data_IF_984641173153
#
_entry.id   IF_984641173153
#
_cell.length_a   1.000
_cell.length_b   1.000
_cell.length_c   1.000
_cell.angle_alpha   90.00
_cell.angle_beta   90.00
_cell.angle_gamma   90.00
#
_symmetry.space_group_name_H-M   'P 1'
#
loop_
_entity.id
_entity.type
_entity.pdbx_description
1 polymer ?
#
# COMPACT_ATOMS: atom_id res chain seq x y z
N UNK A 1 -12.69 7.91 11.54
CA UNK A 1 -11.93 6.83 11.66
C UNK A 1 -12.43 4.96 11.26
N UNK A 2 -12.41 4.08 10.51
CA UNK A 2 -13.25 3.01 10.23
C UNK A 2 -12.19 2.32 10.95
N UNK A 3 -12.75 0.89 11.23
CA UNK A 3 -12.15 -0.33 12.09
C UNK A 3 -12.56 -1.26 10.42
N UNK A 4 -11.02 -1.33 9.71
CA UNK A 4 -11.01 -2.44 8.84
C UNK A 4 -10.67 -4.09 9.38
N UNK A 5 -10.96 -5.02 9.39
CA UNK A 5 -11.56 -6.18 9.56
C UNK A 5 -10.82 -6.95 8.41
N UNK A 6 -10.10 -7.82 8.67
CA UNK A 6 -9.36 -8.43 7.83
C UNK A 6 -9.73 -10.46 8.61
N UNK A 7 -10.70 -10.90 7.57
CA UNK A 7 -11.34 -12.34 7.73
C UNK A 7 -10.18 -13.43 8.41
N UNK A 8 -10.10 -14.35 9.11
CA UNK A 8 -8.83 -14.91 9.01
C UNK A 8 -9.61 -16.37 8.19
N UNK A 9 -8.45 -16.51 7.59
CA UNK A 9 -8.66 -17.09 6.28
C UNK A 9 -8.45 -19.02 6.94
N UNK A 10 -8.34 -19.16 7.75
CA UNK A 10 -8.42 -20.35 8.71
C UNK A 10 -9.76 -20.94 8.80
N UNK A 11 -10.84 -19.88 8.57
CA UNK A 11 -12.31 -20.26 8.70
C UNK A 11 -12.87 -20.83 7.65
N UNK A 12 -12.93 -21.90 6.71
CA UNK A 12 -13.35 -22.53 5.80
C UNK A 12 -14.94 -22.33 5.66
N UNK A 13 -15.21 -22.05 6.29
CA UNK A 13 -17.32 -21.94 6.89
C UNK A 13 -17.61 -20.39 6.11
N UNK A 14 -16.65 -19.57 6.80
CA UNK A 14 -16.82 -18.14 5.93
C UNK A 14 -16.18 -17.79 4.88
N UNK A 15 -17.20 -17.36 4.05
CA UNK A 15 -17.03 -17.24 2.16
C UNK A 15 -16.99 -15.51 2.08
N UNK A 16 -17.21 -14.77 3.29
CA UNK A 16 -17.51 -13.38 3.13
C UNK A 16 -16.31 -12.93 2.36
N UNK A 17 -15.80 -11.01 2.03
CA UNK A 17 -14.80 -10.41 1.39
C UNK A 17 -13.94 -10.35 2.36
N UNK A 18 -12.47 -11.13 1.97
CA UNK A 18 -10.92 -11.32 2.61
C UNK A 18 -11.14 -9.85 3.88
N UNK A 19 -11.57 -8.35 3.34
CA UNK A 19 -11.70 -7.54 3.76
C UNK A 19 -12.81 -7.00 3.71
N UNK A 20 -13.49 -6.01 5.31
CA UNK A 20 -14.79 -5.52 5.20
C UNK A 20 -14.27 -4.20 6.57
N UNK A 21 -14.90 -3.63 6.33
CA UNK A 21 -14.43 -1.49 6.91
C UNK A 21 -16.75 -1.63 7.43
N UNK A 22 -16.68 -1.18 8.59
CA UNK A 22 -17.94 -0.55 8.70
C UNK A 22 -18.44 0.72 7.80
N UNK A 23 -19.72 0.41 7.33
CA UNK A 23 -20.14 1.36 6.30
C UNK A 23 -20.48 2.50 6.73
N UNK A 24 -19.48 3.29 5.81
CA UNK A 24 -19.50 5.31 6.15
C UNK A 24 -18.07 5.41 6.54
N UNK A 25 -17.02 4.31 6.72
CA UNK A 25 -15.76 4.50 7.32
C UNK A 25 -14.87 5.19 6.01
N UNK A 26 -14.27 6.31 6.40
CA UNK A 26 -13.36 6.81 5.34
C UNK A 26 -12.48 6.45 5.05
N UNK A 27 -11.66 6.72 3.95
CA UNK A 27 -10.46 5.98 3.80
C UNK A 27 -9.23 6.87 4.28
N UNK A 28 -7.84 6.17 5.03
CA UNK A 28 -6.76 7.30 5.61
C UNK A 28 -5.63 6.82 5.30
N UNK A 29 -4.69 7.08 5.32
CA UNK A 29 -3.26 6.50 5.18
C UNK A 29 -2.70 5.63 6.82
N UNK A 30 -2.54 4.81 6.17
CA UNK A 30 -2.07 3.95 7.11
C UNK A 30 -0.73 3.84 7.56
N UNK A 31 -0.26 4.36 8.39
CA UNK A 31 1.22 4.39 9.05
C UNK A 31 1.39 5.95 8.50
N UNK A 32 0.81 7.17 9.02
CA UNK A 32 0.86 8.14 8.06
C UNK A 32 2.31 9.11 8.63
N UNK A 33 2.78 8.55 10.14
CA UNK A 33 3.90 9.05 10.45
C UNK A 33 5.69 8.61 9.80
N UNK A 34 5.41 7.78 8.50
CA UNK A 34 6.07 7.26 7.52
C UNK A 34 6.27 8.79 6.60
N UNK A 35 5.25 9.63 6.77
CA UNK A 35 5.82 10.82 5.65
C UNK A 35 6.51 11.67 6.41
N UNK A 36 7.26 11.17 7.87
CA UNK A 36 8.04 12.43 8.34
C UNK A 36 9.56 11.77 6.95
N UNK A 37 9.74 10.84 6.76
CA UNK A 37 11.13 10.61 6.03
C UNK A 37 10.93 11.52 4.85
N UNK A 38 12.40 11.20 3.87
CA UNK A 38 12.78 11.84 2.56
C UNK A 38 11.90 10.76 1.78
N UNK A 39 12.66 9.28 1.79
CA UNK A 39 12.00 8.46 1.37
C UNK A 39 10.84 7.58 1.90
N UNK A 40 9.82 7.25 0.83
CA UNK A 40 8.56 6.75 1.45
C UNK A 40 8.18 5.63 0.26
N UNK A 41 7.52 4.48 0.96
CA UNK A 41 7.38 3.74 0.43
C UNK A 41 5.89 3.49 0.73
N UNK A 42 5.13 3.53 -1.09
CA UNK A 42 3.71 3.17 -0.82
C UNK A 42 3.35 1.76 -1.16
N UNK A 43 2.69 1.03 -0.38
CA UNK A 43 1.91 -0.13 -0.72
C UNK A 43 0.45 -0.19 -0.80
N UNK A 44 0.46 -1.61 -1.20
CA UNK A 44 -1.57 -1.88 -1.39
C UNK A 44 -2.02 -2.18 -0.72
N UNK A 45 -1.83 -3.11 0.56
CA UNK A 45 -2.45 -3.36 2.17
C UNK A 45 -1.24 -3.12 2.98
N UNK A 46 -2.30 -2.99 4.18
CA UNK A 46 -1.70 -2.50 5.44
C UNK A 46 -0.56 -3.17 5.94
N UNK A 47 -1.04 -4.95 5.99
CA UNK A 47 -0.01 -5.53 6.01
C UNK A 47 1.26 -5.94 5.59
N UNK A 48 1.51 -5.39 4.48
CA UNK A 48 2.66 -4.94 3.38
C UNK A 48 3.52 -3.47 4.04
N UNK A 49 2.88 -2.73 4.61
CA UNK A 49 3.52 -1.93 5.55
C UNK A 49 3.66 -2.61 6.31
N UNK A 50 3.17 -3.43 7.07
CA UNK A 50 3.82 -3.61 8.52
C UNK A 50 4.92 -4.58 8.38
N UNK A 51 5.02 -5.63 7.54
CA UNK A 51 6.10 -6.51 7.01
C UNK A 51 7.52 -5.15 6.57
N UNK A 52 6.96 -4.15 5.81
CA UNK A 52 8.20 -3.39 5.59
C UNK A 52 8.85 -2.48 7.10
N UNK A 53 7.97 -2.18 7.65
CA UNK A 53 8.15 -1.67 8.88
C UNK A 53 8.86 -2.08 10.07
N UNK A 54 8.76 -3.99 9.88
CA UNK A 54 9.53 -4.55 10.46
C UNK A 54 10.79 -4.71 9.96
N UNK A 55 11.70 -4.35 8.72
CA UNK A 55 12.47 -4.06 8.10
C UNK A 55 13.06 -3.23 8.41
N UNK A 56 12.75 -2.38 8.91
CA UNK A 56 13.12 -0.83 8.98
C UNK A 56 12.95 0.02 8.17
N UNK A 57 11.75 0.11 6.63
CA UNK A 57 11.87 0.41 5.81
C UNK A 57 10.13 1.19 6.01
N UNK A 58 10.26 3.05 5.68
CA UNK A 58 9.14 3.78 5.81
C UNK A 58 8.16 3.51 4.91
N UNK A 59 6.90 2.97 5.30
CA UNK A 59 5.91 2.27 4.27
C UNK A 59 4.52 3.04 4.93
N UNK A 60 3.77 3.18 3.62
CA UNK A 60 1.99 3.71 3.72
C UNK A 60 1.59 3.16 3.06
N UNK A 61 0.67 3.06 3.67
CA UNK A 61 -0.64 2.37 2.27
C UNK A 61 -1.85 3.62 2.46
N UNK A 62 -3.10 2.92 1.44
CA UNK A 62 -4.51 4.12 1.76
C UNK A 62 -5.32 2.58 2.49
N UNK A 63 -6.14 2.53 3.41
CA UNK A 63 -7.21 1.88 3.88
C UNK A 63 -8.27 1.48 2.95
N UNK A 64 -8.54 2.10 2.09
CA UNK A 64 -9.66 1.69 1.38
C UNK A 64 -9.45 1.43 -0.14
N UNK A 65 -8.22 -0.05 -0.13
CA UNK A 65 -7.61 -0.85 -0.49
C UNK A 65 -7.37 -0.31 -2.37
N UNK A 66 -7.16 -1.34 -3.03
CA UNK A 66 -6.38 -0.92 -4.11
C UNK A 66 -7.20 0.14 -5.53
N UNK A 67 -6.58 0.87 -5.72
CA UNK A 67 -6.90 2.02 -7.10
C UNK A 67 -7.11 3.23 -5.60
N UNK A 68 -7.34 3.02 -4.74
CA UNK A 68 -8.24 4.50 -3.85
C UNK A 68 -6.96 5.63 -3.27
N UNK A 69 -6.40 5.80 -3.97
CA UNK A 69 -5.49 6.80 -2.67
C UNK A 69 -5.62 8.25 -3.50
N UNK A 70 -6.19 8.95 -2.91
CA UNK A 70 -6.78 10.86 -2.95
C UNK A 70 -5.85 11.21 -3.33
N UNK A 71 -6.09 12.31 -4.30
CA UNK A 71 -5.36 13.64 -5.07
C UNK A 71 -5.22 14.59 -3.47
N UNK A 72 -5.72 14.43 -2.48
CA UNK A 72 -5.31 15.05 -1.24
C UNK A 72 -3.97 14.84 -0.38
N UNK A 73 -3.74 13.11 -0.58
CA UNK A 73 -2.91 12.98 -0.13
C UNK A 73 -1.56 12.66 -0.87
N UNK A 74 -1.30 13.10 -2.12
CA UNK A 74 -0.53 13.48 -3.64
C UNK A 74 0.40 14.46 -3.05
N UNK A 75 -0.63 15.55 -2.24
CA UNK A 75 0.29 16.63 -1.55
C UNK A 75 1.19 16.71 -0.35
N UNK A 76 0.90 15.53 0.46
CA UNK A 76 1.68 15.05 1.30
C UNK A 76 2.98 14.55 0.98
N UNK A 77 3.22 13.94 -0.44
CA UNK A 77 3.97 13.42 -1.00
C UNK A 77 5.19 14.50 -1.80
N UNK A 78 5.01 15.28 -1.81
CA UNK A 78 5.90 16.39 -2.07
C UNK A 78 6.73 16.43 -1.46
N UNK A 79 8.10 17.04 -2.54
CA UNK A 79 9.48 16.57 -1.94
C UNK A 79 10.04 15.31 -1.47
N UNK A 80 9.48 14.58 -1.60
CA UNK A 80 9.84 13.08 -1.22
C UNK A 80 10.36 12.23 -2.17
N UNK A 81 10.98 11.17 -2.05
CA UNK A 81 11.28 10.05 -3.28
C UNK A 81 9.74 8.94 -2.85
N UNK A 82 9.44 8.87 -3.83
CA UNK A 82 8.36 7.89 -3.99
C UNK A 82 8.89 6.28 -4.57
N UNK A 83 8.48 5.29 -3.39
CA UNK A 83 8.68 3.78 -4.15
C UNK A 83 7.40 3.34 -4.27
N UNK A 84 6.75 2.81 -5.46
CA UNK A 84 5.11 2.07 -5.20
C UNK A 84 5.96 0.35 -5.42
N UNK A 85 5.58 -0.01 -4.61
CA UNK A 85 5.61 -1.53 -4.14
C UNK A 85 4.44 -2.20 -4.12
N UNK A 86 3.53 -2.79 -4.83
CA UNK A 86 2.52 -3.09 -4.66
C UNK A 86 2.62 -4.51 -5.58
N UNK A 87 1.24 -5.58 -4.97
CA UNK A 87 1.20 -6.38 -5.89
C UNK A 87 1.93 -6.89 -7.10
N UNK A 88 2.56 -8.43 -7.57
CA UNK A 88 2.65 -8.17 -8.95
C UNK A 88 1.90 -9.15 -9.77
N UNK A 89 0.87 -8.66 -9.59
CA UNK A 89 -0.53 -9.48 -10.38
C UNK A 89 -1.04 -8.04 -11.12
N UNK A 90 -2.17 -8.07 -11.74
CA UNK A 90 -2.42 -7.27 -13.02
C UNK A 90 -3.08 -6.05 -12.32
N UNK A 91 -3.95 -6.41 -11.32
CA UNK A 91 -4.59 -5.07 -10.31
C UNK A 91 -3.62 -4.11 -9.46
N UNK A 92 -2.47 -4.76 -9.26
CA UNK A 92 -1.54 -4.42 -7.94
C UNK A 92 -0.37 -3.19 -9.67
N UNK A 93 -0.55 -4.17 -10.36
CA UNK A 93 0.34 -3.06 -11.88
C UNK A 93 -0.02 -2.50 -12.08
N UNK A 94 -1.75 -2.67 -12.43
CA UNK A 94 -2.58 -0.89 -12.87
C UNK A 94 -2.78 -0.09 -11.92
N UNK A 95 -2.63 -0.05 -10.98
CA UNK A 95 -2.98 0.49 -9.54
C UNK A 95 -1.48 1.33 -9.33
N UNK A 96 -0.44 0.77 -9.37
CA UNK A 96 0.91 1.42 -9.40
C UNK A 96 1.13 2.18 -10.53
N UNK A 97 0.87 1.89 -11.58
CA UNK A 97 0.98 2.94 -13.08
C UNK A 97 -0.01 4.16 -13.09
N UNK A 98 -1.13 4.06 -12.60
CA UNK A 98 -2.14 4.81 -12.27
C UNK A 98 -2.00 6.21 -11.33
N UNK A 99 -1.21 5.58 -9.89
CA UNK A 99 -0.67 6.18 -8.51
C UNK A 99 0.63 7.21 -9.16
N UNK A 100 1.71 6.47 -9.78
CA UNK A 100 2.86 6.79 -10.67
C UNK A 100 2.32 8.17 -11.31
N UNK A 101 1.84 8.16 -12.57
CA UNK A 101 1.02 9.33 -13.17
C UNK A 101 0.58 10.34 -12.75
N UNK A 102 -0.06 10.18 -11.20
CA UNK A 102 -1.02 11.12 -10.81
C UNK A 102 0.52 12.25 -10.14
N UNK A 103 1.19 11.26 -9.42
CA UNK A 103 2.48 11.87 -8.41
C UNK A 103 3.75 12.58 -9.55
N UNK A 104 3.53 12.17 -11.06
CA UNK A 104 4.47 12.38 -11.88
C UNK A 104 3.55 14.03 -12.24
N UNK A 105 2.60 14.01 -12.38
CA UNK A 105 2.02 15.47 -12.89
C UNK A 105 2.35 16.50 -11.74
N UNK A 106 2.59 16.03 -10.48
CA UNK A 106 3.11 17.13 -9.49
C UNK A 106 4.48 16.71 -9.09
N UNK A 107 5.56 16.70 -10.43
CA UNK A 107 6.26 16.58 -10.11
C UNK A 107 6.98 15.68 -9.28
N UNK A 108 6.36 14.77 -8.99
CA UNK A 108 6.96 13.73 -7.40
C UNK A 108 7.82 12.91 -8.44
N UNK A 109 9.19 12.83 -7.50
CA UNK A 109 10.05 11.78 -7.82
C UNK A 109 9.47 10.35 -7.58
N UNK A 110 8.68 9.65 -8.35
CA UNK A 110 8.62 8.49 -8.63
C UNK A 110 9.03 6.66 -9.26
N UNK A 111 9.73 6.08 -8.49
CA UNK A 111 9.82 4.58 -8.95
C UNK A 111 8.63 3.57 -8.83
N UNK A 112 8.53 2.67 -9.31
CA UNK A 112 7.48 1.20 -9.53
C UNK A 112 8.92 0.29 -9.88
N UNK A 113 8.69 -0.87 -8.49
CA UNK A 113 9.11 -2.22 -8.24
C UNK A 113 8.27 -2.76 -9.35
N UNK A 114 9.38 -3.13 -10.33
CA UNK A 114 8.51 -4.13 -11.54
C UNK A 114 9.28 -5.15 -11.75
N UNK A 115 10.50 -5.49 -11.23
CA UNK A 115 11.03 -6.72 -11.27
C UNK A 115 11.63 -7.91 -9.82
N UNK A 116 10.56 -7.75 -8.89
CA UNK A 116 10.38 -8.41 -8.22
C UNK A 116 9.60 -10.35 -7.85
N UNK A 117 10.72 -11.09 -7.86
CA UNK A 117 10.38 -12.91 -8.21
C UNK A 117 8.91 -12.73 -7.14
N UNK A 118 8.43 -12.39 -6.04
CA UNK A 118 7.19 -12.66 -5.44
C UNK A 118 6.34 -12.06 -5.79
N UNK A 119 5.43 -12.25 -4.99
CA UNK A 119 3.53 -11.95 -5.24
C UNK A 119 3.90 -10.41 -5.06
N UNK A 120 4.21 -10.55 -3.29
CA UNK A 120 3.49 -9.25 -2.21
C UNK A 120 5.22 -9.57 -1.62
N UNK A 121 5.11 -8.62 -0.75
CA UNK A 121 6.35 -8.15 0.23
C UNK A 121 6.68 -9.27 1.02
N UNK A 122 5.35 -9.69 1.34
CA UNK A 122 5.65 -10.53 3.24
C UNK A 122 5.64 -12.21 2.33
N UNK A 123 5.05 -12.43 1.29
CA UNK A 123 5.65 -13.83 0.36
C UNK A 123 7.36 -13.40 0.48
N UNK A 124 7.89 -12.65 0.03
CA UNK A 124 9.48 -12.44 -0.29
C UNK A 124 9.94 -12.22 1.06
N UNK A 125 9.17 -11.80 2.09
CA UNK A 125 10.28 -11.93 3.27
C UNK A 125 9.99 -13.32 4.01
N UNK A 126 9.58 -14.17 3.30
CA UNK A 126 8.75 -15.15 4.24
C UNK A 126 9.91 -16.48 3.41
N UNK A 127 10.31 -16.15 2.35
CA UNK A 127 10.95 -16.67 1.74
C UNK A 127 13.02 -16.53 1.40
N UNK A 128 12.97 -15.34 2.41
CA UNK A 128 14.48 -14.44 2.87
C UNK A 128 14.90 -15.35 4.34
N UNK A 129 13.76 -16.12 5.25
CA UNK A 129 14.08 -16.64 6.49
C UNK A 129 14.74 -18.32 5.75
#
# INVERSE_FOLDING_TARGET
MGIKRRRDDGNYADHGPKYTSYKGSMAWIFNEVALEADVVVVCEGEIDVLGLVQIGIHAICSTAGVGHFPDEWISKLVNKKVILWFDSDEPGRNGAFQLAHRLEAQKIEVKIITSWPYKDINEGLVASE
#
